data_IF_863931935310
#
_entry.id   IF_863931935310
#
_cell.length_a   1.000
_cell.length_b   1.000
_cell.length_c   1.000
_cell.angle_alpha   90.00
_cell.angle_beta   90.00
_cell.angle_gamma   90.00
#
_symmetry.space_group_name_H-M   'P 1'
#
loop_
_entity.id
_entity.type
_entity.pdbx_description
1 polymer ?
#
# COMPACT_ATOMS: atom_id res chain seq x y z
N UNK A 1 -30.40 -7.43 7.21
CA UNK A 1 -28.97 -6.73 7.15
C UNK A 1 -28.45 -7.73 6.22
N UNK A 2 -28.05 -7.44 4.96
CA UNK A 2 -27.34 -7.58 4.31
C UNK A 2 -25.93 -8.37 4.93
N UNK A 3 -25.84 -10.17 4.50
CA UNK A 3 -24.56 -10.01 5.19
C UNK A 3 -23.64 -10.15 4.39
N UNK A 4 -23.03 -9.62 3.31
CA UNK A 4 -22.43 -9.45 2.16
C UNK A 4 -20.84 -8.35 2.87
N UNK A 5 -21.31 -7.27 3.41
CA UNK A 5 -20.03 -6.44 4.14
C UNK A 5 -19.15 -6.68 4.68
N UNK A 6 -19.20 -7.60 5.33
CA UNK A 6 -18.62 -7.97 6.93
C UNK A 6 -16.91 -8.44 6.69
N UNK A 7 -16.96 -8.98 5.72
CA UNK A 7 -15.36 -9.47 5.53
C UNK A 7 -14.83 -8.84 4.11
N UNK A 8 -15.52 -8.24 3.67
CA UNK A 8 -15.25 -7.30 1.93
C UNK A 8 -14.39 -6.11 3.07
N UNK A 9 -15.16 -5.52 4.24
CA UNK A 9 -14.62 -4.05 4.80
C UNK A 9 -12.65 -4.26 5.56
N UNK A 10 -12.72 -5.38 6.42
CA UNK A 10 -11.47 -5.48 6.82
C UNK A 10 -10.97 -6.14 5.70
N UNK A 11 -11.34 -6.77 4.84
CA UNK A 11 -10.07 -7.07 3.70
C UNK A 11 -9.65 -6.27 2.71
N UNK A 12 -10.28 -5.06 2.71
CA UNK A 12 -9.92 -3.93 1.89
C UNK A 12 -9.05 -3.47 2.89
N UNK A 13 -9.10 -3.17 3.89
CA UNK A 13 -7.86 -2.90 4.77
C UNK A 13 -6.92 -3.32 4.89
N UNK A 14 -6.56 -4.24 4.69
CA UNK A 14 -5.79 -5.43 4.46
C UNK A 14 -4.60 -4.98 2.67
N UNK A 15 -5.63 -5.09 2.45
CA UNK A 15 -5.00 -4.57 0.67
C UNK A 15 -4.74 -2.99 0.77
N UNK A 16 -5.49 -2.29 1.18
CA UNK A 16 -5.28 -0.54 1.59
C UNK A 16 -3.33 -0.79 2.27
N UNK A 17 -3.57 -1.59 3.16
CA UNK A 17 -2.34 -1.01 3.97
C UNK A 17 -0.80 -1.75 3.33
N UNK A 18 -1.31 -2.58 2.51
CA UNK A 18 -0.10 -3.31 1.51
C UNK A 18 0.17 -1.83 0.17
N UNK A 19 -0.82 -1.94 -0.20
CA UNK A 19 -0.69 -0.44 -1.19
C UNK A 19 -0.33 0.79 -0.66
N UNK A 20 -0.59 1.19 1.05
CA UNK A 20 -0.02 2.28 1.05
C UNK A 20 1.30 2.57 1.69
N UNK A 21 1.70 0.97 1.73
CA UNK A 21 2.96 0.67 2.39
C UNK A 21 4.56 0.52 1.09
N UNK A 22 3.81 0.44 0.05
CA UNK A 22 4.82 0.32 -1.23
C UNK A 22 5.33 2.05 -1.30
N UNK A 23 4.44 2.72 -1.21
CA UNK A 23 5.08 3.87 -1.34
C UNK A 23 6.23 4.04 -0.43
N UNK A 24 6.65 4.01 0.53
CA UNK A 24 7.26 3.97 1.54
C UNK A 24 8.99 3.84 1.01
N UNK A 25 9.14 2.81 -0.37
CA UNK A 25 10.21 2.68 -1.30
C UNK A 25 9.95 3.52 -2.50
N UNK A 26 9.03 4.37 -2.68
CA UNK A 26 9.11 5.16 -3.86
C UNK A 26 10.30 6.27 -3.40
N UNK A 27 10.61 6.72 -2.55
CA UNK A 27 11.81 7.42 -2.40
C UNK A 27 12.84 7.34 -2.48
N UNK A 28 13.80 5.52 -2.25
CA UNK A 28 14.40 5.53 -3.14
C UNK A 28 14.55 4.77 -3.80
N UNK A 29 13.64 4.57 -5.02
CA UNK A 29 13.18 4.16 -6.19
C UNK A 29 13.54 5.83 -6.70
N UNK A 30 13.20 6.36 -6.58
CA UNK A 30 13.05 7.97 -6.91
C UNK A 30 14.74 8.18 -6.96
N UNK A 31 15.63 7.97 -6.22
CA UNK A 31 17.06 8.45 -5.94
C UNK A 31 17.73 7.42 -7.33
N UNK A 32 16.89 6.07 -7.52
CA UNK A 32 17.45 5.24 -8.64
C UNK A 32 17.46 6.23 -9.80
N UNK A 33 15.97 6.53 -10.11
CA UNK A 33 15.19 6.90 -11.24
C UNK A 33 16.17 8.17 -11.50
N UNK A 34 16.37 9.47 -10.57
CA UNK A 34 17.65 9.94 -10.78
C UNK A 34 19.28 9.85 -11.28
N UNK A 35 19.46 8.85 -11.37
CA UNK A 35 20.85 8.22 -11.82
C UNK A 35 20.35 7.84 -13.21
N UNK A 36 19.26 7.35 -13.94
CA UNK A 36 19.17 6.88 -14.80
C UNK A 36 18.33 7.97 -15.57
N UNK A 37 18.65 9.29 -15.17
CA UNK A 37 17.92 10.77 -16.04
C UNK A 37 16.59 10.86 -16.06
N UNK A 38 16.16 10.59 -15.28
CA UNK A 38 14.45 10.80 -14.66
C UNK A 38 14.57 11.76 -13.50
N UNK A 39 14.13 12.65 -13.62
CA UNK A 39 13.09 13.52 -12.63
C UNK A 39 11.04 13.52 -12.27
N UNK A 40 11.64 14.47 -11.45
CA UNK A 40 9.88 14.70 -10.94
C UNK A 40 8.78 15.50 -11.99
N UNK A 41 9.73 15.97 -13.14
CA UNK A 41 9.44 15.98 -14.52
C UNK A 41 9.22 15.43 -16.15
N UNK A 42 9.80 14.73 -15.61
CA UNK A 42 10.29 13.50 -16.64
C UNK A 42 10.27 11.99 -16.10
N UNK A 43 9.41 11.30 -16.56
CA UNK A 43 9.53 9.61 -15.96
C UNK A 43 9.24 9.21 -14.29
N UNK A 44 9.81 10.43 -13.57
CA UNK A 44 9.96 10.25 -12.20
C UNK A 44 8.74 10.51 -11.11
N UNK A 45 7.38 11.48 -12.35
CA UNK A 45 6.71 11.87 -11.18
C UNK A 45 5.93 11.39 -9.46
N UNK A 46 6.02 10.00 -10.17
CA UNK A 46 5.24 9.16 -9.29
C UNK A 46 5.67 8.57 -8.33
N UNK A 47 7.47 9.45 -8.25
CA UNK A 47 8.05 8.33 -7.33
C UNK A 47 8.77 9.67 -6.60
N UNK A 48 8.18 10.99 -6.92
CA UNK A 48 8.62 12.53 -6.68
C UNK A 48 8.40 12.20 -4.92
N UNK A 49 9.71 13.15 -4.24
CA UNK A 49 9.34 13.03 -2.78
C UNK A 49 8.26 14.44 -2.81
N UNK A 50 7.89 14.23 -1.49
CA UNK A 50 6.51 15.03 -1.43
C UNK A 50 6.96 16.00 0.19
N UNK A 51 6.23 16.90 0.49
CA UNK A 51 6.70 17.79 1.39
C UNK A 51 6.87 17.13 3.11
N UNK A 52 6.43 16.12 2.92
CA UNK A 52 6.45 15.83 4.70
C UNK A 52 6.99 14.32 4.88
N UNK A 53 7.48 14.17 3.45
CA UNK A 53 8.10 12.65 3.15
C UNK A 53 7.23 11.41 3.13
N UNK A 54 7.62 10.58 2.69
CA UNK A 54 6.43 8.86 3.11
C UNK A 54 6.73 8.29 4.15
N UNK A 55 7.42 8.40 5.50
CA UNK A 55 7.34 8.05 6.22
C UNK A 55 6.67 8.84 7.38
N UNK A 56 6.62 10.23 7.27
CA UNK A 56 5.35 10.68 7.87
C UNK A 56 4.24 10.66 7.68
N UNK A 57 3.46 10.19 6.49
CA UNK A 57 2.63 9.70 5.79
C UNK A 57 2.12 8.78 6.24
N UNK A 58 3.27 7.86 6.10
CA UNK A 58 3.02 6.29 6.55
C UNK A 58 2.36 6.51 8.10
N UNK A 59 3.55 7.15 8.98
CA UNK A 59 2.46 7.34 10.09
C UNK A 59 1.26 7.27 11.07
N UNK A 60 1.07 8.55 9.72
CA UNK A 60 -0.37 8.71 9.92
C UNK A 60 -1.47 8.50 9.05
N UNK A 61 -1.08 7.44 8.86
CA UNK A 61 -1.68 6.53 7.72
C UNK A 61 -2.13 5.34 9.00
N UNK A 62 -1.12 4.69 9.32
CA UNK A 62 -1.10 3.49 10.29
C UNK A 62 -1.84 4.25 11.90
N UNK A 63 -0.97 5.12 12.40
CA UNK A 63 -2.45 5.35 13.14
C UNK A 63 -4.11 5.74 13.14
N UNK A 64 -4.26 6.14 11.50
CA UNK A 64 -5.91 5.96 12.04
C UNK A 64 -6.34 4.08 11.63
N UNK A 65 -5.37 4.11 10.77
CA UNK A 65 -5.80 2.19 10.66
C UNK A 65 -6.33 1.76 11.72
N UNK A 66 -5.23 2.39 13.02
CA UNK A 66 -4.81 1.44 14.29
C UNK A 66 -6.43 1.38 15.18
N UNK A 67 -6.77 3.09 14.83
CA UNK A 67 -7.66 3.32 15.55
C UNK A 67 -9.28 2.79 14.98
N UNK A 68 -9.20 1.85 14.14
CA UNK A 68 -10.61 1.06 13.64
C UNK A 68 -10.31 0.30 14.71
N UNK A 69 -11.80 0.02 15.36
CA UNK A 69 -11.90 -0.95 16.26
C UNK A 69 -12.46 -2.57 15.70
N UNK A 70 -11.25 -3.04 15.14
CA UNK A 70 -11.43 -4.32 14.57
C UNK A 70 -11.44 -5.43 15.27
N UNK A 71 -12.51 -6.29 15.54
CA UNK A 71 -12.96 -7.93 16.18
C UNK A 71 -12.07 -8.70 15.44
N UNK A 72 -11.18 -9.81 16.54
CA UNK A 72 -10.77 -10.95 16.49
C UNK A 72 -10.56 -11.43 14.74
N UNK A 73 -12.01 -11.94 14.24
CA UNK A 73 -11.97 -12.55 13.18
C UNK A 73 -12.09 -11.39 12.19
N UNK A 74 -12.62 -10.00 12.47
CA UNK A 74 -12.12 -9.30 11.13
C UNK A 74 -10.38 -8.60 10.92
N UNK A 75 -9.65 -9.01 11.65
CA UNK A 75 -8.17 -8.91 12.02
C UNK A 75 -7.69 -10.17 11.04
N UNK A 76 -8.18 -10.90 11.22
CA UNK A 76 -7.69 -12.21 10.52
C UNK A 76 -8.31 -12.10 8.62
N UNK A 77 -9.56 -11.90 8.92
CA UNK A 77 -9.94 -10.83 7.31
C UNK A 77 -8.85 -9.94 6.87
N UNK A 78 -8.71 -8.72 7.45
CA UNK A 78 -7.38 -7.64 7.18
C UNK A 78 -6.35 -8.51 6.64
N UNK A 79 -5.61 -9.14 7.70
CA UNK A 79 -4.74 -10.25 7.44
C UNK A 79 -4.34 -10.83 6.07
N UNK A 80 -5.91 -11.48 5.58
CA UNK A 80 -6.08 -12.18 4.54
C UNK A 80 -6.26 -11.98 3.08
N UNK A 81 -6.40 -10.34 3.37
CA UNK A 81 -6.74 -9.27 2.47
C UNK A 81 -5.55 -8.66 1.87
N UNK A 82 -4.11 -8.63 2.84
CA UNK A 82 -3.57 -8.02 2.47
C UNK A 82 -2.32 -9.12 2.23
N UNK A 83 -2.22 -10.55 2.30
CA UNK A 83 -1.39 -11.40 2.35
C UNK A 83 -2.45 -12.02 0.44
N UNK A 84 -4.02 -11.79 -0.17
CA UNK A 84 -4.00 -12.22 -1.22
C UNK A 84 -3.36 -11.27 -1.89
N UNK A 85 -2.55 -9.48 -1.85
CA UNK A 85 -1.74 -9.31 -2.92
C UNK A 85 -0.66 -9.82 -3.08
N UNK A 86 -0.84 -10.95 -3.55
CA UNK A 86 0.46 -12.08 -4.64
C UNK A 86 0.28 -10.84 -5.81
N UNK A 87 1.51 -11.02 -6.58
CA UNK A 87 1.80 -10.41 -8.01
C UNK A 87 1.22 -11.65 -8.29
N UNK A 88 0.25 -11.06 -9.85
CA UNK A 88 -0.44 -11.73 -11.10
C UNK A 88 1.04 -12.12 -11.21
N UNK A 89 1.07 -13.57 -11.11
CA UNK A 89 2.14 -14.26 -11.74
C UNK A 89 2.08 -14.30 -13.19
N UNK A 90 2.36 -13.47 -13.81
CA UNK A 90 2.33 -13.53 -15.30
C UNK A 90 3.13 -14.69 -15.71
N UNK A 91 2.31 -15.38 -16.74
CA UNK A 91 3.41 -16.63 -17.13
C UNK A 91 4.30 -16.31 -17.76
N UNK A 92 5.75 -16.31 -17.96
CA UNK A 92 6.54 -16.15 -18.63
C UNK A 92 6.64 -17.35 -19.45
N UNK A 93 6.28 -16.60 -20.83
CA UNK A 93 6.35 -17.72 -21.82
C UNK A 93 7.90 -18.35 -22.10
N UNK A 94 7.34 -19.96 -22.15
CA UNK A 94 8.87 -20.81 -22.66
C UNK A 94 8.97 -20.38 -24.14
#
# INVERSE_FOLDING_TARGET
>A
MPAGATHQFPGALGWLYVNRGSNLGAAFLFKSAVELGMSESFGARHLAPRERGEGYRWRTFTRYLDAIPLSYPEKAWAIAGAARLRPCRVPVGS
#
